data_IF_600659732526
#
_entry.id   IF_600659732526
#
_cell.length_a   1.000
_cell.length_b   1.000
_cell.length_c   1.000
_cell.angle_alpha   90.00
_cell.angle_beta   90.00
_cell.angle_gamma   90.00
#
_symmetry.space_group_name_H-M   'P 1'
#
loop_
_entity.id
_entity.type
_entity.pdbx_description
1 polymer ?
#
# COMPACT_ATOMS: atom_id res chain seq x y z
N UNK A 1 -17.84 -2.81 -45.03
CA UNK A 1 -17.51 -2.03 -43.72
C UNK A 1 -17.48 -3.20 -42.78
N UNK A 2 -16.08 -3.49 -42.19
CA UNK A 2 -15.46 -4.47 -41.41
C UNK A 2 -15.89 -3.89 -40.01
N UNK A 3 -15.80 -5.11 -39.11
CA UNK A 3 -16.24 -4.56 -37.51
C UNK A 3 -15.00 -3.69 -37.07
N UNK A 4 -13.90 -3.70 -37.33
CA UNK A 4 -13.23 -2.66 -37.00
C UNK A 4 -12.93 -1.28 -37.23
N UNK A 5 -13.74 -0.78 -38.47
CA UNK A 5 -14.28 0.23 -38.73
C UNK A 5 -15.49 0.79 -38.27
N UNK A 6 -16.63 -0.06 -37.50
CA UNK A 6 -17.64 0.38 -37.14
C UNK A 6 -17.00 0.79 -35.38
N UNK A 7 -16.38 -0.16 -34.93
CA UNK A 7 -15.80 0.45 -33.49
C UNK A 7 -15.08 1.76 -33.70
N UNK A 8 -13.81 1.68 -34.56
CA UNK A 8 -13.31 3.16 -34.66
C UNK A 8 -14.25 4.65 -34.96
N UNK A 9 -15.43 4.32 -35.75
CA UNK A 9 -16.58 5.28 -36.10
C UNK A 9 -17.04 5.28 -34.68
N UNK A 10 -17.42 4.62 -33.69
CA UNK A 10 -18.13 4.43 -32.38
C UNK A 10 -17.31 5.51 -31.65
N UNK A 11 -16.22 4.77 -31.26
CA UNK A 11 -14.92 5.74 -30.50
C UNK A 11 -14.35 7.14 -31.31
N UNK A 12 -14.98 7.59 -32.20
CA UNK A 12 -14.99 9.31 -33.03
C UNK A 12 -16.00 9.62 -32.76
N UNK A 13 -17.21 9.63 -32.81
CA UNK A 13 -18.60 9.54 -32.34
C UNK A 13 -18.48 10.18 -30.48
N UNK A 14 -18.16 9.20 -30.05
CA UNK A 14 -18.16 9.33 -28.96
C UNK A 14 -16.85 10.75 -27.87
N UNK A 15 -16.05 10.67 -28.68
CA UNK A 15 -15.02 11.39 -28.34
C UNK A 15 -15.45 12.81 -28.93
N UNK A 16 -16.09 12.86 -30.15
CA UNK A 16 -16.41 14.26 -30.69
C UNK A 16 -17.77 14.59 -30.00
N UNK A 17 -18.55 13.89 -29.18
CA UNK A 17 -19.71 13.88 -28.27
C UNK A 17 -19.08 14.32 -27.19
N UNK A 18 -17.61 14.00 -26.64
CA UNK A 18 -17.81 14.27 -25.29
C UNK A 18 -17.05 15.88 -25.31
N UNK A 19 -16.22 15.97 -26.74
CA UNK A 19 -15.70 17.43 -27.01
C UNK A 19 -16.43 18.24 -27.09
N UNK A 20 -17.93 17.67 -27.87
CA UNK A 20 -18.95 19.24 -28.10
C UNK A 20 -19.73 19.18 -26.72
N UNK A 21 -20.03 18.27 -25.97
CA UNK A 21 -20.74 18.19 -24.60
C UNK A 21 -19.62 19.18 -23.54
N UNK A 22 -18.23 18.87 -23.59
CA UNK A 22 -17.93 19.75 -22.58
C UNK A 22 -17.68 21.67 -23.21
N UNK A 23 -17.96 21.50 -24.85
CA UNK A 23 -18.10 22.43 -25.47
C UNK A 23 -19.02 23.57 -24.77
N UNK A 24 -20.56 22.75 -24.92
CA UNK A 24 -21.18 23.03 -24.52
C UNK A 24 -21.62 23.86 -23.52
N UNK A 25 -21.44 23.24 -22.15
CA UNK A 25 -21.15 23.38 -20.84
C UNK A 25 -20.54 24.50 -20.42
N UNK A 26 -19.12 24.52 -21.03
CA UNK A 26 -18.20 25.56 -20.60
C UNK A 26 -18.46 26.94 -21.19
N UNK A 27 -19.32 26.72 -22.23
CA UNK A 27 -20.15 27.85 -23.22
C UNK A 27 -20.50 29.55 -22.33
N UNK A 28 -21.22 28.88 -21.46
CA UNK A 28 -22.22 30.08 -20.07
C UNK A 28 -21.92 29.98 -18.77
N UNK A 29 -20.86 29.07 -19.14
CA UNK A 29 -20.06 29.17 -17.46
C UNK A 29 -19.62 30.18 -17.36
N UNK A 30 -19.70 31.47 -16.08
CA UNK A 30 -18.97 32.45 -15.68
C UNK A 30 -17.45 31.86 -14.56
N UNK A 31 -16.50 32.09 -15.13
CA UNK A 31 -14.95 31.41 -14.59
C UNK A 31 -15.02 31.24 -13.02
N UNK A 32 -15.64 31.67 -11.64
CA UNK A 32 -15.76 31.54 -10.97
C UNK A 32 -17.04 29.82 -10.84
N UNK A 33 -17.87 29.28 -11.57
CA UNK A 33 -18.61 28.62 -11.64
C UNK A 33 -17.44 27.57 -12.61
N UNK A 34 -16.80 27.43 -13.17
CA UNK A 34 -15.75 26.97 -13.68
C UNK A 34 -15.20 26.42 -12.75
N UNK A 35 -14.67 27.43 -11.95
CA UNK A 35 -13.31 26.93 -10.63
C UNK A 35 -14.15 26.39 -9.69
N UNK A 36 -15.35 26.54 -9.30
CA UNK A 36 -16.32 25.67 -8.63
C UNK A 36 -16.70 24.32 -9.20
N UNK A 37 -16.92 24.09 -10.01
CA UNK A 37 -17.20 22.80 -10.46
C UNK A 37 -15.85 22.14 -10.74
N UNK A 38 -14.67 22.28 -11.25
CA UNK A 38 -13.00 21.84 -10.92
C UNK A 38 -12.93 22.09 -9.38
N UNK A 39 -12.82 22.33 -8.36
CA UNK A 39 -12.77 22.38 -7.13
C UNK A 39 -13.74 20.90 -6.70
N UNK A 40 -15.16 21.08 -6.88
CA UNK A 40 -15.75 19.89 -6.68
C UNK A 40 -15.78 18.67 -7.51
N UNK A 41 -14.87 19.05 -8.66
CA UNK A 41 -14.80 17.57 -8.94
C UNK A 41 -12.94 17.39 -8.45
N UNK A 42 -12.71 18.10 -8.29
CA UNK A 42 -11.13 17.72 -7.80
C UNK A 42 -11.48 17.48 -6.08
N UNK A 43 -12.28 17.58 -5.61
CA UNK A 43 -13.09 16.95 -3.94
C UNK A 43 -13.29 15.73 -3.76
N UNK A 44 -13.69 15.30 -5.52
CA UNK A 44 -14.74 14.23 -5.86
C UNK A 44 -13.18 13.00 -6.14
N UNK A 45 -12.48 13.61 -6.67
CA UNK A 45 -11.14 12.78 -7.31
C UNK A 45 -9.83 12.57 -5.93
N UNK A 46 -9.97 13.62 -5.04
CA UNK A 46 -9.27 13.30 -3.88
C UNK A 46 -9.63 12.64 -3.03
N UNK A 47 -11.01 12.38 -2.90
CA UNK A 47 -11.95 11.88 -1.65
C UNK A 47 -11.60 10.00 -2.23
N UNK A 48 -11.89 9.68 -3.64
CA UNK A 48 -11.63 8.99 -3.76
C UNK A 48 -10.56 7.90 -3.90
N UNK A 49 -8.88 8.59 -4.60
CA UNK A 49 -7.55 8.65 -4.41
C UNK A 49 -7.42 8.71 -2.61
N UNK A 50 -7.58 9.27 -1.60
CA UNK A 50 -7.48 9.13 -0.47
C UNK A 50 -8.33 7.66 0.24
N UNK A 51 -9.14 7.34 -0.25
CA UNK A 51 -9.60 6.14 0.42
C UNK A 51 -9.41 5.20 -0.33
N UNK A 52 -9.01 5.11 -1.47
CA UNK A 52 -8.06 4.10 -1.74
C UNK A 52 -6.77 3.72 -1.26
N UNK A 53 -6.14 4.77 -1.50
CA UNK A 53 -4.96 5.67 -0.68
C UNK A 53 -5.37 4.53 1.25
N UNK A 54 -5.63 4.95 1.71
CA UNK A 54 -6.25 4.33 2.73
C UNK A 54 -6.79 2.63 2.95
N UNK A 55 -7.17 2.30 1.87
CA UNK A 55 -7.72 0.43 1.88
C UNK A 55 -5.93 0.30 1.33
N UNK A 56 -4.97 0.75 0.53
CA UNK A 56 -3.67 0.66 0.16
C UNK A 56 -2.95 0.01 1.86
N UNK A 57 -2.97 1.03 2.59
CA UNK A 57 -2.36 1.48 3.82
C UNK A 57 -2.87 0.04 4.40
N UNK A 58 -4.21 -0.30 4.16
CA UNK A 58 -4.47 -1.39 5.37
C UNK A 58 -3.96 -2.48 4.63
N UNK A 59 -4.04 -3.03 3.57
CA UNK A 59 -3.91 -3.60 3.21
C UNK A 59 -2.56 -4.57 2.66
N UNK A 60 -1.79 -3.74 2.08
CA UNK A 60 -0.11 -3.76 2.08
C UNK A 60 0.70 -4.62 2.53
N UNK A 61 0.38 -4.04 3.71
CA UNK A 61 1.33 -4.09 5.54
C UNK A 61 0.66 -5.86 5.61
N UNK A 62 -0.09 -6.07 5.56
CA UNK A 62 -0.74 -7.63 5.00
C UNK A 62 -0.15 -8.15 4.24
N UNK A 63 0.31 -8.17 3.04
CA UNK A 63 0.82 -8.41 1.67
C UNK A 63 2.31 -8.64 2.17
N UNK A 64 3.07 -7.90 2.24
CA UNK A 64 4.44 -7.68 2.92
C UNK A 64 4.80 -8.87 3.82
N UNK A 65 3.55 -8.98 5.05
CA UNK A 65 4.02 -9.72 6.00
C UNK A 65 3.58 -11.42 5.69
N UNK A 66 2.52 -11.20 5.15
CA UNK A 66 2.44 -12.60 3.93
C UNK A 66 4.00 -13.24 3.27
N UNK A 67 4.39 -12.05 2.22
CA UNK A 67 5.96 -12.78 1.38
C UNK A 67 6.98 -12.70 2.17
N UNK A 68 6.80 -11.85 3.18
CA UNK A 68 7.72 -11.87 4.09
C UNK A 68 8.44 -13.57 4.74
N UNK A 69 7.41 -14.05 4.84
CA UNK A 69 6.40 -15.30 5.86
C UNK A 69 6.79 -16.51 4.69
N UNK A 70 6.75 -16.31 3.37
CA UNK A 70 7.09 -16.95 2.38
C UNK A 70 8.33 -17.06 2.01
N UNK A 71 8.78 -15.80 1.85
CA UNK A 71 10.23 -16.06 1.82
C UNK A 71 11.33 -16.83 3.10
N UNK A 72 10.71 -16.27 4.46
CA UNK A 72 11.43 -17.19 5.42
C UNK A 72 11.10 -18.60 5.54
N UNK A 73 10.04 -19.27 4.95
CA UNK A 73 10.29 -20.30 4.60
C UNK A 73 10.70 -20.79 3.74
N UNK A 74 11.01 -20.10 2.70
CA UNK A 74 11.85 -20.86 1.50
C UNK A 74 13.30 -20.89 2.03
N UNK A 75 13.83 -19.42 3.15
CA UNK A 75 15.35 -19.65 3.41
C UNK A 75 15.44 -20.88 4.39
N UNK A 76 14.49 -20.93 5.31
CA UNK A 76 14.38 -22.11 6.13
C UNK A 76 14.80 -23.61 5.59
N UNK A 77 14.16 -24.06 4.39
CA UNK A 77 14.47 -25.07 3.50
C UNK A 77 15.73 -25.15 2.49
N UNK A 78 16.50 -24.71 2.36
CA UNK A 78 17.73 -24.03 1.38
C UNK A 78 18.74 -23.38 2.30
N UNK A 79 19.65 -24.41 1.82
CA UNK A 79 21.19 -23.38 3.00
C UNK A 79 21.89 -22.62 1.77
N UNK A 80 21.71 -22.35 0.65
CA UNK A 80 21.97 -21.10 -0.11
C UNK A 80 21.06 -19.67 0.13
N UNK A 81 22.05 -18.99 0.83
CA UNK A 81 21.56 -17.45 1.13
C UNK A 81 20.87 -16.72 -0.61
N UNK A 82 20.27 -15.87 -0.64
CA UNK A 82 19.39 -15.38 -1.77
C UNK A 82 20.28 -14.61 -2.63
N UNK A 83 21.27 -14.18 -1.79
CA UNK A 83 22.03 -12.99 -2.59
C UNK A 83 23.74 -12.88 -2.10
N UNK A 84 24.36 -13.85 -2.53
CA UNK A 84 25.63 -13.95 -3.24
C UNK A 84 25.80 -12.58 -3.95
N UNK A 85 26.32 -11.46 -3.34
CA UNK A 85 26.65 -10.41 -4.02
C UNK A 85 27.04 -10.48 -5.54
N UNK A 86 26.67 -11.13 -6.74
CA UNK A 86 26.60 -11.09 -7.46
C UNK A 86 25.88 -9.73 -8.54
N UNK A 87 27.48 -9.20 -9.38
CA UNK A 87 27.71 -7.65 -10.09
C UNK A 87 26.70 -7.78 -10.73
N UNK A 88 25.64 -8.51 -11.29
CA UNK A 88 24.75 -8.91 -12.36
C UNK A 88 23.22 -8.71 -11.81
N UNK A 89 23.02 -8.51 -10.30
CA UNK A 89 21.74 -8.96 -9.94
C UNK A 89 21.76 -7.71 -8.87
N UNK A 90 21.92 -6.70 -9.33
CA UNK A 90 21.50 -5.29 -8.57
C UNK A 90 19.93 -5.02 -8.57
N UNK A 91 19.61 -5.13 -9.39
CA UNK A 91 18.03 -4.73 -9.81
C UNK A 91 17.18 -5.59 -8.73
N UNK A 92 17.54 -6.65 -8.29
CA UNK A 92 16.55 -7.29 -7.56
C UNK A 92 17.04 -7.47 -5.49
N UNK A 93 18.42 -6.77 -5.81
CA UNK A 93 19.39 -6.53 -4.20
C UNK A 93 18.65 -4.70 -4.03
N UNK A 94 18.49 -3.57 -5.33
CA UNK A 94 17.49 -2.10 -5.08
C UNK A 94 16.08 -2.70 -4.58
N UNK A 95 15.50 -4.06 -5.15
CA UNK A 95 14.13 -3.66 -5.22
C UNK A 95 13.96 -4.44 -3.63
N UNK A 96 14.32 -5.13 -3.46
CA UNK A 96 14.38 -5.48 -1.86
C UNK A 96 14.64 -5.01 -1.07
N UNK A 97 16.28 -3.98 -1.36
CA UNK A 97 15.90 -2.88 -0.44
C UNK A 97 14.80 -1.83 -0.45
N UNK A 98 14.49 -1.14 -1.10
CA UNK A 98 13.46 -0.63 -1.83
C UNK A 98 12.09 -0.92 -0.70
N UNK A 99 11.82 -2.16 -0.43
CA UNK A 99 10.59 -2.77 -0.09
C UNK A 99 10.67 -2.84 1.49
N UNK A 100 12.14 -3.15 1.71
CA UNK A 100 12.21 -3.48 3.26
C UNK A 100 12.58 -2.17 4.28
N UNK A 101 13.52 -1.37 3.53
CA UNK A 101 13.64 0.08 4.14
C UNK A 101 12.71 1.16 3.89
N UNK A 102 12.51 1.59 2.69
CA UNK A 102 12.00 2.79 1.94
C UNK A 102 10.44 2.63 2.30
N UNK A 103 9.77 1.27 1.90
CA UNK A 103 8.29 1.22 1.80
C UNK A 103 7.73 1.61 2.93
N UNK A 104 8.10 0.74 4.02
CA UNK A 104 8.16 0.53 5.78
C UNK A 104 7.88 2.38 5.96
N UNK A 105 8.93 3.11 5.56
CA UNK A 105 8.68 3.88 6.13
C UNK A 105 7.89 5.03 5.96
N UNK A 106 7.10 5.34 4.11
CA UNK A 106 6.13 5.56 3.16
C UNK A 106 4.96 5.22 4.29
N UNK A 107 4.53 3.78 4.45
CA UNK A 107 3.36 3.40 5.46
C UNK A 107 3.61 4.01 6.60
N UNK A 108 4.48 4.09 7.43
CA UNK A 108 4.49 4.70 9.03
C UNK A 108 4.01 6.49 8.40
N UNK A 109 4.18 6.78 7.80
CA UNK A 109 4.45 8.59 7.37
C UNK A 109 2.62 8.41 6.93
N UNK A 110 2.20 7.64 6.15
CA UNK A 110 0.91 7.43 5.95
C UNK A 110 0.05 7.11 6.97
N UNK A 111 0.12 5.87 7.67
CA UNK A 111 -0.86 5.67 9.05
C UNK A 111 -0.96 6.66 9.76
N UNK A 112 0.06 7.64 9.77
CA UNK A 112 -0.52 8.93 11.13
C UNK A 112 -1.33 9.96 10.03
N UNK A 113 -1.19 9.91 8.86
CA UNK A 113 -2.22 11.26 8.32
C UNK A 113 -3.62 10.42 7.84
N UNK A 114 -3.95 9.14 8.12
CA UNK A 114 -5.45 8.47 7.63
C UNK A 114 -5.55 8.11 9.17
N UNK A 115 -5.34 8.44 10.30
CA UNK A 115 -5.47 8.20 11.63
C UNK A 115 -5.79 6.44 11.46
N UNK A 116 -5.08 5.27 11.16
CA UNK A 116 -5.63 4.18 11.11
C UNK A 116 -5.91 3.70 13.05
N UNK A 117 -6.46 3.02 12.75
CA UNK A 117 -6.48 2.17 14.13
C UNK A 117 -5.93 2.38 14.80
N UNK A 118 -5.36 2.36 16.14
CA UNK A 118 -4.27 1.86 16.83
C UNK A 118 -4.05 0.16 17.04
N UNK A 119 -5.60 -0.25 17.04
CA UNK A 119 -5.68 -1.76 16.67
C UNK A 119 -4.60 -2.70 15.58
N UNK A 120 -4.63 -1.83 14.24
CA UNK A 120 -4.07 -2.29 13.02
C UNK A 120 -2.41 -1.61 13.25
N UNK A 121 -2.01 -0.23 13.62
CA UNK A 121 -0.75 0.77 13.25
C UNK A 121 -0.30 -0.25 14.29
N UNK A 122 -0.54 -0.99 15.42
CA UNK A 122 0.74 -1.03 16.68
C UNK A 122 1.66 -2.82 16.08
N UNK A 123 0.87 -3.36 16.07
CA UNK A 123 1.36 -4.79 15.18
C UNK A 123 2.31 -4.67 13.75
N UNK A 124 2.12 -3.43 13.05
CA UNK A 124 2.80 -3.08 11.80
C UNK A 124 3.71 -2.54 12.10
N UNK A 125 3.86 -0.96 13.16
CA UNK A 125 4.99 -0.67 13.68
C UNK A 125 6.40 -1.76 14.12
N UNK A 126 5.81 -2.63 14.84
CA UNK A 126 6.35 -3.30 15.76
C UNK A 126 7.03 -4.53 14.79
N UNK A 127 6.65 -4.86 13.88
CA UNK A 127 7.03 -6.04 12.55
C UNK A 127 7.64 -4.74 11.83
N UNK A 128 7.43 -3.74 11.11
CA UNK A 128 8.31 -3.26 10.65
C UNK A 128 9.99 -2.26 11.24
N UNK A 129 9.93 -1.86 12.03
CA UNK A 129 10.30 -1.94 13.35
C UNK A 129 11.66 -2.77 13.76
N UNK A 130 10.96 -4.01 14.17
CA UNK A 130 11.32 -5.30 14.41
C UNK A 130 12.42 -5.51 13.29
N UNK A 131 12.22 -5.75 12.32
CA UNK A 131 12.75 -6.15 10.88
C UNK A 131 13.81 -5.27 10.53
N UNK A 132 13.84 -4.36 10.46
CA UNK A 132 14.81 -3.44 10.59
C UNK A 132 16.03 -3.32 11.44
N UNK A 133 15.46 -3.44 13.09
CA UNK A 133 16.37 -3.93 14.16
C UNK A 133 17.46 -4.85 13.80
N UNK A 134 17.04 -5.83 12.90
CA UNK A 134 17.30 -7.11 12.88
C UNK A 134 18.93 -7.11 12.56
N UNK A 135 18.13 -5.98 11.14
CA UNK A 135 19.00 -5.97 10.20
C UNK A 135 20.93 -4.85 10.78
N UNK A 136 20.02 -4.11 11.56
CA UNK A 136 21.37 -3.60 12.17
C UNK A 136 21.89 -4.32 13.10
N UNK A 137 21.46 -5.12 13.99
CA UNK A 137 22.01 -5.95 14.77
C UNK A 137 22.95 -6.65 14.15
N UNK A 138 22.47 -7.25 12.89
CA UNK A 138 23.62 -8.69 12.43
C UNK A 138 24.54 -7.38 11.29
N UNK A 139 24.22 -6.30 11.31
CA UNK A 139 25.29 -5.55 10.40
C UNK A 139 24.75 -6.06 8.78
N UNK A 140 23.95 -6.70 8.33
CA UNK A 140 23.53 -6.95 7.16
C UNK A 140 22.15 -6.10 6.60
N UNK A 141 22.82 -5.62 5.06
CA UNK A 141 21.09 -5.42 4.44
C UNK A 141 20.47 -6.96 3.92
N UNK A 142 21.40 -7.39 3.54
CA UNK A 142 20.22 -8.67 3.49
C UNK A 142 20.27 -9.77 4.41
N UNK A 143 19.02 -10.75 4.96
CA UNK A 143 18.62 -11.62 5.43
C UNK A 143 19.59 -12.38 5.40
N UNK A 144 20.14 -13.26 5.83
CA UNK A 144 20.84 -14.44 6.35
C UNK A 144 20.63 -15.27 7.02
N UNK A 145 20.73 -16.75 7.23
CA UNK A 145 20.23 -17.42 7.73
C UNK A 145 20.23 -17.76 9.03
N UNK A 146 21.35 -16.91 9.73
CA UNK A 146 22.04 -16.32 11.18
C UNK A 146 20.58 -15.37 11.48
N UNK A 147 19.84 -14.48 10.94
CA UNK A 147 18.80 -13.77 11.19
C UNK A 147 17.68 -14.63 10.69
N UNK A 148 17.25 -15.78 10.67
CA UNK A 148 15.98 -16.40 10.51
C UNK A 148 15.38 -16.57 11.53
N UNK A 149 15.89 -16.96 12.97
CA UNK A 149 15.20 -17.11 14.45
C UNK A 149 14.61 -16.11 14.55
N UNK A 150 15.34 -14.78 15.06
CA UNK A 150 15.04 -13.58 14.73
C UNK A 150 13.76 -12.97 14.28
N UNK A 151 13.72 -13.18 12.98
CA UNK A 151 12.72 -13.01 11.62
C UNK A 151 11.55 -13.69 12.54
N UNK A 152 11.69 -15.18 13.12
CA UNK A 152 10.19 -15.80 13.48
C UNK A 152 9.78 -15.12 14.37
N UNK A 153 10.78 -14.86 15.41
CA UNK A 153 10.01 -14.70 16.62
C UNK A 153 9.47 -12.97 16.56
N UNK A 154 9.79 -12.07 16.01
CA UNK A 154 9.27 -10.84 15.38
C UNK A 154 7.42 -11.22 14.75
N UNK A 155 7.88 -11.80 14.06
CA UNK A 155 6.33 -12.36 13.43
C UNK A 155 5.47 -13.03 14.08
N UNK A 156 6.19 -14.31 15.24
CA UNK A 156 5.47 -14.68 15.72
C UNK A 156 4.99 -13.25 17.29
N UNK A 157 5.46 -12.80 17.70
CA UNK A 157 5.20 -11.65 18.51
C UNK A 157 3.93 -10.51 17.93
N UNK A 158 4.39 -10.57 16.70
CA UNK A 158 3.12 -8.97 15.71
C UNK A 158 2.11 -9.92 15.58
N UNK A 159 2.10 -11.51 14.88
CA UNK A 159 0.56 -12.06 14.98
C UNK A 159 -0.19 -12.25 16.45
N UNK A 160 0.62 -12.43 17.59
CA UNK A 160 -0.03 -12.19 18.88
C UNK A 160 -1.03 -11.32 19.01
N UNK A 161 0.24 -9.81 18.27
CA UNK A 161 -0.71 -8.84 18.87
C UNK A 161 -1.93 -8.52 17.78
N UNK A 162 -1.91 -9.17 16.37
CA UNK A 162 -2.79 -9.07 15.76
C UNK A 162 -4.24 -9.95 16.25
N UNK A 163 -4.11 -10.84 16.78
CA UNK A 163 -5.29 -12.00 17.36
C UNK A 163 -5.88 -11.00 18.43
N UNK A 164 -4.90 -10.87 19.57
CA UNK A 164 -5.46 -9.63 20.90
C UNK A 164 -6.49 -8.76 19.90
N UNK A 165 -5.42 -8.06 19.00
CA UNK A 165 -5.93 -6.94 18.13
C UNK A 165 -7.01 -7.43 17.23
N UNK A 166 -7.81 -8.56 17.11
CA UNK A 166 -9.30 -9.38 16.97
C UNK A 166 -10.15 -9.59 17.85
N UNK A 167 -9.63 -10.19 19.02
CA UNK A 167 -10.52 -10.66 19.84
C UNK A 167 -11.30 -9.33 20.95
N UNK A 168 -10.15 -8.44 21.20
CA UNK A 168 -10.91 -7.14 21.54
C UNK A 168 -11.95 -6.34 21.07
N UNK A 169 -11.85 -6.51 19.49
CA UNK A 169 -12.92 -6.01 18.56
C UNK A 169 -13.86 -6.96 18.91
N UNK A 170 -14.07 -7.71 18.90
CA UNK A 170 -14.89 -8.72 19.29
C UNK A 170 -16.02 -8.90 20.25
N UNK A 171 -14.72 -8.67 21.27
CA UNK A 171 -15.22 -8.69 22.80
C UNK A 171 -15.39 -7.31 23.59
N UNK A 172 -14.81 -6.48 22.93
CA UNK A 172 -15.09 -4.66 23.41
C UNK A 172 -16.46 -3.67 22.28
N UNK A 173 -16.85 -4.74 21.64
CA UNK A 173 -18.07 -4.33 20.29
C UNK A 173 -17.70 -2.71 19.84
N UNK A 174 -16.62 -1.78 20.61
CA UNK A 174 -16.36 -0.42 19.56
C UNK A 174 -15.45 -1.05 18.28
N UNK A 175 -16.18 -0.25 17.37
CA UNK A 175 -15.10 -0.56 16.25
C UNK A 175 -14.35 0.62 16.03
N UNK A 176 -13.09 0.29 15.92
CA UNK A 176 -11.94 1.64 15.93
C UNK A 176 -12.50 2.29 14.49
N UNK A 177 -13.26 3.34 14.32
CA UNK A 177 -13.27 4.54 13.47
C UNK A 177 -12.28 4.86 12.92
N UNK A 178 -11.81 4.58 11.67
CA UNK A 178 -10.49 5.85 11.05
C UNK A 178 -11.26 7.36 10.56
N UNK A 179 -10.62 8.22 10.76
CA UNK A 179 -10.47 9.88 10.40
C UNK A 179 -11.87 9.66 9.20
N UNK A 180 -11.66 9.02 8.00
CA UNK A 180 -12.66 9.12 6.97
C UNK A 180 -14.09 8.77 6.65
N UNK A 181 -14.24 7.96 8.08
CA UNK A 181 -15.44 7.18 8.33
C UNK A 181 -16.50 8.50 9.10
N UNK A 182 -15.71 9.34 9.16
CA UNK A 182 -16.61 10.80 9.60
C UNK A 182 -16.69 11.85 8.51
N UNK A 183 -15.63 12.08 7.41
CA UNK A 183 -15.97 12.87 6.31
C UNK A 183 -16.78 12.09 5.64
#
# INVERSE_FOLDING_TARGET
>A
MTKEEEDEVHRLVQSVGVVQLSRVMFKDMDVSEMINVIILAGRGYSVKLLTWFKYYCEVMPLFIMLFHIACMVTFASHEKEMCVWFKENWVSAAFIYFSVYIHPLVLILASRFFWLCYRWRIPMIIYLFGINAIHIVYWNVFTTNEMVEANVVILVMTIIFYVYGFADKYFSGKGCQSLISRL
#
